data_IF_618779083660
#
_entry.id   IF_618779083660
#
_cell.length_a   1.000
_cell.length_b   1.000
_cell.length_c   1.000
_cell.angle_alpha   90.00
_cell.angle_beta   90.00
_cell.angle_gamma   90.00
#
_symmetry.space_group_name_H-M   'P 1'
#
loop_
_entity.id
_entity.type
_entity.pdbx_description
1 polymer ?
#
# COMPACT_ATOMS: atom_id res chain seq x y z
N UNK A 1 40.36 60.16 -20.03
CA UNK A 1 40.83 58.54 -21.13
C UNK A 1 40.10 57.83 -20.12
N UNK A 2 39.66 57.81 -18.86
CA UNK A 2 38.90 56.53 -17.62
C UNK A 2 37.43 56.90 -17.94
N UNK A 3 36.79 58.12 -18.13
CA UNK A 3 35.90 57.77 -18.33
C UNK A 3 34.95 56.53 -19.63
N UNK A 4 35.62 56.61 -20.68
CA UNK A 4 36.18 55.33 -21.81
C UNK A 4 35.87 54.17 -21.32
N UNK A 5 37.35 53.81 -20.19
CA UNK A 5 37.26 52.75 -19.60
C UNK A 5 36.17 52.07 -18.37
N UNK A 6 35.13 53.31 -17.83
CA UNK A 6 34.58 53.41 -17.06
C UNK A 6 33.25 52.70 -18.11
N UNK A 7 32.78 53.20 -18.83
CA UNK A 7 31.58 52.83 -20.22
C UNK A 7 32.05 51.05 -20.47
N UNK A 8 33.17 50.68 -20.67
CA UNK A 8 33.51 49.37 -20.89
C UNK A 8 33.57 48.50 -20.50
N UNK A 9 33.83 48.72 -19.21
CA UNK A 9 33.55 47.87 -18.03
C UNK A 9 32.23 48.11 -17.38
N UNK A 10 31.96 49.05 -17.68
CA UNK A 10 29.85 48.62 -17.22
C UNK A 10 29.30 47.83 -17.94
N UNK A 11 29.48 47.85 -19.54
CA UNK A 11 28.75 46.94 -20.72
C UNK A 11 29.31 45.36 -20.76
N UNK A 12 30.60 45.24 -20.32
CA UNK A 12 31.22 44.09 -19.94
C UNK A 12 30.09 43.21 -18.67
N UNK A 13 29.91 44.08 -18.12
CA UNK A 13 28.95 43.37 -16.40
C UNK A 13 27.90 43.27 -16.99
N UNK A 14 27.28 44.56 -17.95
CA UNK A 14 25.21 43.91 -18.12
C UNK A 14 25.53 42.49 -18.64
N UNK A 15 26.68 42.76 -19.75
CA UNK A 15 26.85 41.16 -20.53
C UNK A 15 27.27 40.06 -19.53
N UNK A 16 28.16 39.80 -18.45
CA UNK A 16 27.66 38.94 -17.71
C UNK A 16 26.36 39.11 -17.14
N UNK A 17 25.79 39.91 -16.70
CA UNK A 17 24.51 39.93 -16.41
C UNK A 17 23.54 39.00 -17.25
N UNK A 18 23.18 39.27 -18.60
CA UNK A 18 22.43 38.98 -19.34
C UNK A 18 23.09 37.21 -19.46
N UNK A 19 24.32 36.23 -19.53
CA UNK A 19 24.43 35.30 -19.75
C UNK A 19 24.20 34.74 -18.90
N UNK A 20 24.44 35.25 -17.23
CA UNK A 20 24.01 34.97 -15.87
C UNK A 20 22.09 34.65 -16.19
N UNK A 21 21.73 35.37 -16.36
CA UNK A 21 20.11 35.03 -16.17
C UNK A 21 19.76 34.56 -17.79
N UNK A 22 20.41 34.09 -18.46
CA UNK A 22 20.06 33.28 -19.72
C UNK A 22 20.61 31.61 -19.62
N UNK A 23 21.75 31.80 -18.38
CA UNK A 23 21.79 30.06 -17.30
C UNK A 23 20.98 29.76 -16.52
N UNK A 24 20.19 30.55 -15.71
CA UNK A 24 19.45 30.01 -14.89
C UNK A 24 18.16 30.20 -15.47
N UNK A 25 17.74 30.68 -16.67
CA UNK A 25 16.75 30.58 -17.36
C UNK A 25 16.52 29.36 -17.83
N UNK A 26 17.95 28.95 -18.20
CA UNK A 26 17.95 27.28 -19.20
C UNK A 26 17.73 26.43 -17.84
N UNK A 27 18.51 26.85 -16.65
CA UNK A 27 18.45 25.35 -15.64
C UNK A 27 16.95 25.49 -14.88
N UNK A 28 16.27 26.59 -15.03
CA UNK A 28 14.76 26.19 -14.59
C UNK A 28 13.88 25.50 -15.43
N UNK A 29 14.37 25.72 -16.91
CA UNK A 29 13.67 25.09 -17.95
C UNK A 29 13.88 23.80 -18.03
N UNK A 30 14.89 23.10 -16.97
CA UNK A 30 15.58 21.81 -16.94
C UNK A 30 14.84 20.72 -15.60
N UNK A 31 14.70 22.10 -14.86
CA UNK A 31 13.65 21.40 -13.33
C UNK A 31 12.73 21.54 -13.98
N UNK A 32 11.73 22.63 -14.95
CA UNK A 32 10.71 22.46 -15.16
C UNK A 32 10.20 20.64 -15.73
N UNK A 33 11.14 20.93 -16.52
CA UNK A 33 10.58 19.13 -17.14
C UNK A 33 11.11 18.02 -16.64
N UNK A 34 12.16 18.02 -15.54
CA UNK A 34 12.32 16.85 -14.38
C UNK A 34 11.03 16.74 -14.05
N UNK A 35 10.36 18.04 -13.02
CA UNK A 35 9.29 17.96 -12.17
C UNK A 35 8.30 17.51 -13.02
N UNK A 36 8.04 17.28 -14.49
CA UNK A 36 6.66 16.99 -15.37
C UNK A 36 7.18 15.39 -15.72
N UNK A 37 8.70 15.35 -15.76
CA UNK A 37 8.82 13.60 -15.79
C UNK A 37 8.30 12.85 -14.12
N UNK A 38 8.88 13.39 -13.40
CA UNK A 38 8.72 12.65 -11.89
C UNK A 38 7.46 13.16 -11.56
N UNK A 39 6.13 13.81 -12.13
CA UNK A 39 4.87 13.93 -11.83
C UNK A 39 4.00 12.51 -12.71
N UNK A 40 4.80 12.01 -13.58
CA UNK A 40 4.48 11.13 -14.44
C UNK A 40 4.71 9.83 -14.32
N UNK A 41 5.92 10.03 -13.87
CA UNK A 41 6.73 8.64 -12.94
C UNK A 41 5.49 8.48 -11.84
N UNK A 42 5.17 9.37 -10.94
CA UNK A 42 4.37 8.92 -10.03
C UNK A 42 2.88 8.96 -9.78
N UNK A 43 2.38 9.18 -10.82
CA UNK A 43 0.62 8.87 -11.56
C UNK A 43 0.76 7.29 -11.70
N UNK A 44 1.90 6.70 -12.65
CA UNK A 44 2.49 5.48 -13.40
C UNK A 44 2.44 4.57 -11.86
N UNK A 45 2.69 5.24 -10.97
CA UNK A 45 3.30 4.60 -9.70
C UNK A 45 1.97 4.01 -8.82
N UNK A 46 1.19 5.47 -8.75
CA UNK A 46 -0.03 5.45 -7.88
C UNK A 46 -0.76 4.45 -8.35
N UNK A 47 -0.87 4.41 -9.88
CA UNK A 47 -2.20 3.51 -10.42
C UNK A 47 -1.32 2.06 -10.55
N UNK A 48 -0.62 1.81 -10.78
CA UNK A 48 0.18 0.51 -10.39
C UNK A 48 -0.34 -0.25 -9.31
N UNK A 49 0.24 0.95 -8.32
CA UNK A 49 0.01 0.59 -6.56
C UNK A 49 -1.70 0.61 -6.12
N UNK A 50 -2.46 0.92 -7.05
CA UNK A 50 -3.87 1.44 -6.71
C UNK A 50 -4.42 -0.20 -6.11
N UNK A 51 -3.89 -1.52 -6.84
CA UNK A 51 -4.74 -2.70 -6.67
C UNK A 51 -3.89 -3.20 -5.11
N UNK A 52 -2.76 -2.70 -4.66
CA UNK A 52 -2.21 -2.87 -3.58
C UNK A 52 -3.02 -2.10 -2.35
N UNK A 53 -3.19 -0.40 -2.34
CA UNK A 53 -3.36 -0.21 -1.82
C UNK A 53 -5.12 -0.39 -1.59
N UNK A 54 -5.59 -0.87 -2.41
CA UNK A 54 -7.36 -1.58 -2.10
C UNK A 54 -7.06 -3.05 -1.12
N UNK A 55 -6.33 -3.43 -1.55
CA UNK A 55 -5.59 -4.85 -1.19
C UNK A 55 -5.43 -4.80 0.43
N UNK A 56 -4.96 -3.74 0.79
CA UNK A 56 -3.99 -3.28 2.09
C UNK A 56 -4.78 -2.41 2.77
N UNK A 57 -5.97 -1.66 2.47
CA UNK A 57 -6.92 -0.55 3.06
C UNK A 57 -8.45 -1.61 3.54
N UNK A 58 -7.78 -1.90 5.39
CA UNK A 58 -8.24 -2.50 6.09
C UNK A 58 -9.43 -0.96 6.36
N UNK A 59 -10.14 -1.22 5.77
CA UNK A 59 -11.71 -0.74 6.49
C UNK A 59 -11.80 -1.11 7.81
N UNK A 60 -11.33 -0.27 8.99
CA UNK A 60 -11.71 -0.45 10.23
C UNK A 60 -13.21 -0.45 10.65
N UNK A 61 -14.04 0.04 9.81
CA UNK A 61 -15.42 -0.08 9.44
C UNK A 61 -16.39 -1.50 9.23
N UNK A 62 -15.47 -2.28 8.96
CA UNK A 62 -15.69 -3.54 8.87
C UNK A 62 -15.49 -4.52 9.90
N UNK A 63 -16.32 -3.66 10.92
CA UNK A 63 -16.23 -4.51 12.63
C UNK A 63 -17.19 -5.71 12.32
N UNK A 64 -18.27 -5.94 11.13
CA UNK A 64 -18.87 -7.35 11.49
C UNK A 64 -18.41 -8.19 11.56
N UNK A 65 -16.92 -8.57 11.64
CA UNK A 65 -16.51 -9.95 11.67
C UNK A 65 -15.41 -10.45 12.87
N UNK A 66 -15.23 -9.42 13.25
CA UNK A 66 -13.98 -9.80 14.58
C UNK A 66 -14.00 -9.02 15.67
N UNK A 67 -15.43 -8.64 16.41
CA UNK A 67 -15.30 -7.96 17.19
C UNK A 67 -16.05 -8.89 19.01
N UNK A 68 -14.61 -9.22 19.19
CA UNK A 68 -14.02 -10.00 20.52
C UNK A 68 -12.05 -9.62 20.59
N UNK A 69 -12.30 -8.59 21.17
CA UNK A 69 -11.22 -8.70 22.51
C UNK A 69 -10.48 -7.38 22.46
N UNK A 70 -11.28 -6.13 23.18
CA UNK A 70 -10.86 -5.36 23.30
C UNK A 70 -9.66 -5.66 24.72
N UNK A 71 -8.76 -5.02 24.76
CA UNK A 71 -7.41 -4.67 25.15
C UNK A 71 -7.16 -3.32 24.73
N UNK A 72 -7.61 -2.03 25.47
CA UNK A 72 -7.25 -0.80 25.38
C UNK A 72 -5.75 -0.92 25.82
N UNK A 73 -4.94 -0.50 24.61
CA UNK A 73 -3.66 0.50 24.77
C UNK A 73 -3.96 1.31 24.48
N UNK A 74 -4.01 2.96 25.14
CA UNK A 74 -4.27 4.09 25.36
C UNK A 74 -2.83 4.63 24.56
N UNK A 75 -1.74 4.62 23.27
CA UNK A 75 -0.80 5.24 23.37
C UNK A 75 -1.33 7.31 23.16
N UNK A 76 -1.66 7.75 24.39
CA UNK A 76 -1.62 9.24 24.21
C UNK A 76 -0.30 10.17 23.38
N UNK A 77 -0.48 10.46 22.41
CA UNK A 77 0.46 10.82 21.66
C UNK A 77 0.51 12.46 21.39
N UNK A 78 0.96 13.23 22.45
CA UNK A 78 0.28 14.56 22.68
C UNK A 78 1.03 15.22 21.40
N UNK A 79 0.64 15.84 20.52
CA UNK A 79 0.92 16.43 19.72
C UNK A 79 1.21 17.96 19.60
N UNK A 80 1.59 18.72 20.14
CA UNK A 80 1.75 20.48 20.29
C UNK A 80 0.97 21.18 19.48
N UNK A 81 1.13 20.51 18.05
CA UNK A 81 0.49 21.22 16.84
C UNK A 81 -0.80 21.30 16.11
N UNK A 82 -1.37 20.60 16.34
CA UNK A 82 -2.87 20.28 15.89
C UNK A 82 -3.70 21.19 15.63
N UNK A 83 -3.88 22.65 16.46
CA UNK A 83 -4.37 23.67 15.71
C UNK A 83 -3.40 24.68 14.61
N UNK A 84 -4.05 24.30 13.18
CA UNK A 84 -4.04 24.99 12.27
C UNK A 84 -3.67 24.13 10.88
N UNK A 85 -5.05 23.72 10.55
CA UNK A 85 -5.50 23.40 9.14
C UNK A 85 -6.65 23.35 8.44
N UNK A 86 -7.07 24.06 7.49
CA UNK A 86 -8.53 23.97 7.36
C UNK A 86 -9.06 23.15 6.74
N UNK A 87 -10.21 22.56 6.96
CA UNK A 87 -11.36 21.52 6.59
C UNK A 87 -11.51 21.59 5.48
N UNK A 88 -10.74 20.98 4.54
CA UNK A 88 -10.85 21.43 3.11
C UNK A 88 -11.14 19.66 2.44
N UNK A 89 -10.87 18.49 3.25
CA UNK A 89 -10.37 17.14 2.75
C UNK A 89 -11.77 15.92 3.42
N UNK A 90 -12.87 17.01 3.74
CA UNK A 90 -13.96 15.58 3.83
C UNK A 90 -14.98 15.46 2.51
N UNK A 91 -14.04 14.98 1.28
CA UNK A 91 -15.16 14.62 0.23
C UNK A 91 -15.68 13.42 0.82
N UNK A 92 -16.76 13.39 0.76
CA UNK A 92 -17.60 12.05 1.36
C UNK A 92 -17.92 11.33 -0.30
N UNK A 93 -16.79 10.75 -0.48
CA UNK A 93 -17.42 9.99 -1.70
C UNK A 93 -18.38 8.71 -1.52
N UNK A 94 -19.99 9.19 -2.18
CA UNK A 94 -20.60 7.94 -2.06
C UNK A 94 -20.55 6.79 -3.20
N UNK A 95 -19.75 5.75 -2.50
CA UNK A 95 -19.50 4.67 -3.32
C UNK A 95 -20.77 3.64 -3.49
N UNK A 96 -21.65 3.82 -4.59
CA UNK A 96 -22.61 2.70 -4.13
C UNK A 96 -22.18 1.85 -5.65
N UNK A 97 -22.36 0.64 -5.47
CA UNK A 97 -22.17 -0.39 -6.33
C UNK A 97 -20.64 -1.23 -5.87
N UNK A 98 -20.73 -2.09 -4.85
CA UNK A 98 -20.02 -3.29 -4.70
C UNK A 98 -19.70 -4.19 -5.49
N UNK A 99 -19.37 -4.29 -6.57
CA UNK A 99 -19.13 -5.68 -7.79
C UNK A 99 -18.07 -6.47 -7.13
N UNK A 100 -18.00 -7.54 -6.46
CA UNK A 100 -17.09 -8.24 -6.10
C UNK A 100 -16.91 -9.26 -7.34
N UNK A 101 -15.10 -8.77 -7.75
CA UNK A 101 -14.41 -9.63 -8.55
C UNK A 101 -14.59 -11.04 -8.22
N UNK A 102 -15.22 -11.69 -8.83
CA UNK A 102 -14.60 -12.96 -8.75
C UNK A 102 -14.16 -13.18 -9.56
N UNK A 103 -12.54 -13.38 -9.67
CA UNK A 103 -11.51 -14.46 -10.66
C UNK A 103 -11.72 -15.81 -10.74
N UNK A 104 -12.44 -16.12 -11.70
CA UNK A 104 -13.15 -17.13 -12.02
C UNK A 104 -12.38 -18.46 -12.07
N UNK A 105 -10.59 -18.61 -11.94
CA UNK A 105 -9.75 -19.36 -11.78
C UNK A 105 -9.58 -20.44 -10.91
N UNK A 106 -10.77 -21.08 -10.49
CA UNK A 106 -10.81 -21.87 -9.49
C UNK A 106 -9.37 -22.88 -9.87
N UNK A 107 -8.04 -22.25 -8.90
CA UNK A 107 -6.57 -23.93 -9.25
C UNK A 107 -7.02 -24.63 -8.82
N UNK A 108 -7.15 -26.02 -8.81
CA UNK A 108 -6.94 -27.15 -8.46
C UNK A 108 -5.93 -27.25 -7.22
N UNK A 109 -6.56 -27.72 -5.86
CA UNK A 109 -5.26 -28.33 -4.70
C UNK A 109 -3.59 -28.39 -5.40
N UNK A 110 -3.82 -29.40 -5.74
CA UNK A 110 -2.44 -29.57 -6.66
C UNK A 110 -1.71 -28.85 -7.16
N UNK A 111 -2.16 -27.50 -7.56
CA UNK A 111 -1.26 -26.76 -8.54
C UNK A 111 -1.19 -25.06 -7.77
N UNK A 112 -1.78 -25.16 -6.21
CA UNK A 112 -1.96 -24.07 -5.76
C UNK A 112 -0.14 -23.96 -5.40
N UNK A 113 0.69 -24.95 -5.13
CA UNK A 113 2.27 -25.04 -4.65
C UNK A 113 2.48 -24.14 -6.20
N UNK A 114 2.38 -24.44 -7.63
CA UNK A 114 2.73 -24.07 -8.58
C UNK A 114 3.43 -22.59 -8.49
N UNK A 115 1.57 -22.08 -8.30
CA UNK A 115 1.75 -20.80 -8.92
C UNK A 115 1.78 -19.33 -7.09
N UNK A 116 1.83 -20.36 -6.20
CA UNK A 116 2.54 -19.56 -4.80
C UNK A 116 3.61 -18.45 -5.13
N UNK A 117 3.67 -17.35 -4.84
CA UNK A 117 4.99 -16.19 -4.65
C UNK A 117 5.96 -16.73 -3.95
N UNK A 118 7.55 -16.54 -4.43
CA UNK A 118 8.47 -17.70 -4.11
C UNK A 118 8.73 -16.71 -2.15
N UNK A 119 7.86 -15.45 -2.27
CA UNK A 119 8.36 -15.45 -0.60
C UNK A 119 7.07 -16.04 0.00
N UNK A 120 5.86 -16.06 -0.44
CA UNK A 120 5.22 -17.61 0.70
C UNK A 120 5.42 -19.16 0.61
N UNK A 121 6.27 -19.05 -0.57
CA UNK A 121 6.85 -20.43 -0.79
C UNK A 121 7.85 -20.90 0.50
N UNK A 122 8.88 -19.78 0.84
CA UNK A 122 10.39 -19.69 1.89
C UNK A 122 9.64 -19.59 3.34
N UNK A 123 8.63 -19.11 3.14
CA UNK A 123 7.99 -19.23 4.64
C UNK A 123 7.39 -20.03 5.53
N UNK A 124 7.90 -21.12 6.39
CA UNK A 124 7.35 -21.97 7.44
C UNK A 124 6.06 -22.33 7.99
N UNK A 125 6.22 -20.76 8.49
CA UNK A 125 4.43 -20.50 9.11
C UNK A 125 3.39 -20.57 8.42
N UNK A 126 3.45 -20.74 6.72
CA UNK A 126 2.31 -20.51 5.73
C UNK A 126 2.58 -22.14 5.33
N UNK A 127 3.18 -22.64 5.15
CA UNK A 127 3.57 -24.27 4.97
C UNK A 127 2.83 -24.82 6.05
N UNK A 128 2.99 -24.64 7.45
CA UNK A 128 2.32 -24.97 8.41
C UNK A 128 0.60 -25.10 8.80
N UNK A 129 0.39 -23.84 8.25
CA UNK A 129 -0.87 -23.13 8.79
C UNK A 129 -1.64 -23.94 7.45
N UNK A 130 -1.11 -24.00 6.14
CA UNK A 130 -1.63 -24.71 4.89
C UNK A 130 -2.08 -26.33 5.33
N UNK A 131 -0.98 -27.04 6.19
CA UNK A 131 -1.25 -28.71 5.88
C UNK A 131 -2.16 -28.89 7.21
N UNK A 132 -1.73 -27.86 8.51
CA UNK A 132 -2.93 -27.82 9.44
C UNK A 132 -4.17 -27.58 9.53
N UNK A 133 -4.79 -26.72 8.24
CA UNK A 133 -6.19 -26.18 7.57
C UNK A 133 -6.07 -27.34 7.17
N UNK A 134 -5.71 -28.26 6.32
CA UNK A 134 -5.85 -29.59 5.68
C UNK A 134 -6.00 -30.35 6.26
N UNK A 135 -5.42 -30.70 7.51
CA UNK A 135 -5.51 -32.02 8.64
C UNK A 135 -6.53 -31.84 9.08
N UNK A 136 -7.42 -30.62 9.57
CA UNK A 136 -8.51 -30.89 10.41
C UNK A 136 -9.92 -30.19 9.36
N UNK A 137 -9.91 -29.89 8.40
CA UNK A 137 -10.62 -29.97 7.30
C UNK A 137 -11.77 -28.81 7.88
N UNK A 138 -12.22 -28.58 8.94
CA UNK A 138 -12.61 -27.68 9.48
C UNK A 138 -12.04 -26.78 11.02
N UNK A 139 -11.52 -25.28 10.94
CA UNK A 139 -10.57 -24.70 12.00
C UNK A 139 -11.11 -23.55 12.20
N UNK A 140 -11.44 -23.40 13.59
CA UNK A 140 -11.75 -21.97 14.14
C UNK A 140 -10.66 -20.92 13.92
N UNK A 141 -10.91 -19.70 13.74
CA UNK A 141 -9.67 -18.67 14.04
C UNK A 141 -8.71 -18.40 15.72
N UNK A 142 -9.50 -18.97 16.68
CA UNK A 142 -9.26 -19.35 18.13
C UNK A 142 -8.17 -20.13 17.65
N UNK A 143 -8.41 -21.33 17.67
CA UNK A 143 -7.98 -22.87 17.08
C UNK A 143 -6.16 -22.42 16.24
N UNK A 144 -6.30 -21.53 15.60
CA UNK A 144 -5.29 -20.81 14.58
C UNK A 144 -4.45 -19.79 15.68
N UNK A 145 -5.07 -19.14 16.32
CA UNK A 145 -4.01 -18.32 17.18
C UNK A 145 -3.45 -18.88 18.05
N UNK A 146 -4.04 -20.36 18.83
CA UNK A 146 -3.58 -20.84 20.07
C UNK A 146 -2.02 -21.83 19.41
N UNK A 147 -2.29 -22.24 18.17
CA UNK A 147 -1.59 -23.30 17.10
C UNK A 147 -0.38 -22.36 17.04
N UNK A 148 -0.53 -21.59 16.32
CA UNK A 148 0.66 -20.06 15.74
C UNK A 148 0.76 -18.88 16.77
N UNK A 149 0.92 -18.81 18.08
CA UNK A 149 1.26 -18.08 18.97
C UNK A 149 2.30 -17.20 19.14
N UNK A 150 3.34 -18.06 18.60
CA UNK A 150 4.51 -17.33 17.85
C UNK A 150 4.56 -16.43 16.94
N UNK A 151 3.52 -16.37 16.07
CA UNK A 151 3.01 -15.79 14.44
C UNK A 151 2.17 -14.80 14.97
N UNK A 152 1.96 -13.30 14.53
CA UNK A 152 1.20 -12.08 14.30
C UNK A 152 0.16 -12.31 13.81
N UNK A 153 -0.84 -12.28 14.97
CA UNK A 153 -2.53 -12.16 14.04
C UNK A 153 -2.64 -11.52 12.89
N UNK A 154 -1.96 -10.52 12.52
CA UNK A 154 -2.12 -9.98 11.50
C UNK A 154 -1.29 -10.83 10.08
N UNK A 155 -0.38 -11.35 10.21
CA UNK A 155 0.60 -12.27 9.44
C UNK A 155 -0.74 -13.33 9.36
N UNK A 156 -1.23 -13.72 10.31
CA UNK A 156 -2.04 -15.33 10.10
C UNK A 156 -3.35 -14.83 9.44
N UNK A 157 -3.67 -13.76 9.35
CA UNK A 157 -5.03 -13.01 8.57
C UNK A 157 -4.61 -12.87 7.11
N UNK A 158 -3.35 -12.57 6.81
CA UNK A 158 -2.81 -11.88 5.35
C UNK A 158 -2.89 -13.19 4.54
N UNK A 159 -2.39 -14.45 5.27
CA UNK A 159 -2.27 -15.80 4.75
C UNK A 159 -3.65 -16.21 4.77
N UNK A 160 -4.84 -16.31 5.81
CA UNK A 160 -6.60 -16.57 5.14
C UNK A 160 -6.68 -16.48 4.67
N UNK A 161 -6.69 -14.76 4.38
CA UNK A 161 -7.16 -14.30 2.96
C UNK A 161 -6.60 -14.64 1.55
N UNK A 162 -5.30 -14.66 1.68
CA UNK A 162 -4.79 -15.42 0.46
C UNK A 162 -5.49 -16.40 0.13
N UNK A 163 -5.19 -17.36 1.13
CA UNK A 163 -6.11 -18.83 0.94
C UNK A 163 -7.44 -18.69 0.37
N UNK A 164 -8.38 -17.85 0.75
CA UNK A 164 -9.19 -17.21 0.64
C UNK A 164 -9.45 -16.90 -0.35
N UNK A 165 -9.07 -15.77 -1.54
CA UNK A 165 -8.60 -15.48 -2.43
C UNK A 165 -8.50 -16.38 -3.64
N UNK A 166 -7.63 -17.43 -3.37
CA UNK A 166 -7.19 -18.96 -4.07
C UNK A 166 -8.35 -20.20 -3.75
N UNK A 167 -9.70 -19.65 -3.50
CA UNK A 167 -10.96 -20.31 -3.36
C UNK A 167 -10.46 -21.54 -2.40
N UNK A 168 -9.11 -21.59 -1.99
CA UNK A 168 -8.78 -23.13 -1.04
C UNK A 168 -9.12 -23.56 0.58
N UNK A 169 -9.76 -22.09 1.13
CA UNK A 169 -10.98 -22.09 2.37
C UNK A 169 -11.87 -20.94 2.15
N UNK A 170 -12.96 -21.62 2.73
CA UNK A 170 -14.26 -20.51 2.92
C UNK A 170 -14.19 -20.13 4.02
N UNK A 171 -15.14 -19.39 4.30
CA UNK A 171 -14.82 -18.52 5.50
C UNK A 171 -16.24 -18.22 6.28
N UNK A 172 -17.05 -18.98 7.16
CA UNK A 172 -18.49 -19.00 6.94
C UNK A 172 -18.30 -18.40 8.82
N UNK A 173 -18.72 -17.51 9.51
CA UNK A 173 -18.36 -17.02 10.76
C UNK A 173 -17.01 -16.85 11.27
N UNK A 174 -16.65 -17.65 12.22
CA UNK A 174 -15.23 -17.61 13.01
C UNK A 174 -14.59 -18.92 12.33
N UNK A 175 -15.24 -19.71 11.35
CA UNK A 175 -14.62 -20.72 10.61
C UNK A 175 -14.20 -20.86 9.45
N UNK A 176 -12.85 -21.89 9.36
CA UNK A 176 -12.62 -21.89 8.23
C UNK A 176 -12.91 -22.93 7.49
N UNK A 177 -13.28 -23.46 6.30
CA UNK A 177 -13.62 -24.53 5.72
C UNK A 177 -12.69 -24.99 4.62
N UNK A 178 -11.83 -25.52 4.39
CA UNK A 178 -11.45 -26.44 3.32
C UNK A 178 -12.47 -26.62 2.08
N UNK A 179 -11.73 -25.92 0.83
CA UNK A 179 -12.79 -26.29 -0.13
C UNK A 179 -12.75 -27.43 -0.32
N UNK A 180 -13.35 -28.38 -0.90
CA UNK A 180 -13.32 -29.76 -1.79
C UNK A 180 -13.23 -29.55 -2.66
N UNK A 181 -12.65 -28.88 -3.58
CA UNK A 181 -12.69 -28.76 -5.19
C UNK A 181 -11.10 -30.00 -6.24
#
# INVERSE_FOLDING_TARGET
>A
MGFLEDTEASINYLEKIDNNLSLIKNELKEIKTKIKKLRKDMSIIKDNSQHWINFFQYNENDESLFSLANTKSEVIIDDPFADTLPDVFKSTVQIENLETFVDDSSIPYSDLMNHLPETLKSEPVFIELKDFIKSQQIVSFEQLIKRFSTTSSGKLKIFINYLQSKKYVSIEGDKLYLNKK
#
